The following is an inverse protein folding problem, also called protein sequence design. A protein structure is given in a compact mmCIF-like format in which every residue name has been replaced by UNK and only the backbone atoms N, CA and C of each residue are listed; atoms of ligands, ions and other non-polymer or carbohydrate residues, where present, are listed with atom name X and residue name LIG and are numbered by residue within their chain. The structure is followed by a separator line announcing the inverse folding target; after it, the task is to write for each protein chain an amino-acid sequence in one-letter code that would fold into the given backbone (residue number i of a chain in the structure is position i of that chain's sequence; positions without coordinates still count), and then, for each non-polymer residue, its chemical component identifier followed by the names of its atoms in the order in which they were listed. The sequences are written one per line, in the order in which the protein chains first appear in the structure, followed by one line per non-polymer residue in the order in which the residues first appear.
data_IF_609103867572
#
_entry.id   IF_609103867572
#
_cell.length_a   1.000
_cell.length_b   1.000
_cell.length_c   1.000
_cell.angle_alpha   90.00
_cell.angle_beta   90.00
_cell.angle_gamma   90.00
#
_symmetry.space_group_name_H-M   'P 1'
#
loop_
_entity.id
_entity.type
_entity.pdbx_description
1 polymer ?
#
# COMPACT_ATOMS: atom_id res chain seq x y z
N UNK A 1 -25.89 -6.70 -8.55
CA UNK A 1 -25.80 -7.39 -7.50
C UNK A 1 -27.11 -7.25 -6.89
N UNK A 2 -28.19 -8.31 -7.00
CA UNK A 2 -29.73 -8.05 -6.86
C UNK A 2 -29.74 -8.54 -5.36
N UNK A 3 -30.89 -8.50 -4.57
CA UNK A 3 -31.50 -9.02 -3.04
C UNK A 3 -31.63 -10.34 -3.23
N UNK A 4 -31.37 -11.23 -4.28
CA UNK A 4 -32.10 -12.45 -4.15
C UNK A 4 -29.86 -12.95 -4.36
N UNK A 5 -28.94 -12.29 -5.03
CA UNK A 5 -27.82 -12.34 -4.62
C UNK A 5 -27.25 -12.49 -3.09
N UNK A 6 -27.79 -11.43 -2.45
CA UNK A 6 -27.28 -11.07 -1.28
C UNK A 6 -27.56 -12.50 -0.53
N UNK A 7 -28.94 -12.70 -0.55
CA UNK A 7 -29.79 -13.70 0.33
C UNK A 7 -29.62 -15.00 -0.07
N UNK A 8 -28.59 -15.15 -1.25
CA UNK A 8 -28.02 -16.69 -1.56
C UNK A 8 -26.96 -16.80 -0.64
N UNK A 9 -26.04 -15.50 -0.59
CA UNK A 9 -24.74 -15.25 -0.44
C UNK A 9 -25.12 -15.28 1.47
N UNK A 10 -26.00 -14.79 2.06
CA UNK A 10 -26.36 -14.90 3.39
C UNK A 10 -26.52 -16.27 4.18
N UNK A 11 -27.52 -16.98 2.74
CA UNK A 11 -27.86 -18.33 3.40
C UNK A 11 -26.51 -19.59 3.10
N UNK A 12 -25.78 -19.15 2.49
CA UNK A 12 -24.45 -20.06 2.49
C UNK A 12 -23.55 -19.89 3.53
N UNK A 13 -23.31 -18.60 4.14
CA UNK A 13 -22.67 -17.71 5.07
C UNK A 13 -23.64 -18.52 6.02
N UNK A 14 -24.70 -19.37 6.42
CA UNK A 14 -25.84 -18.91 7.60
C UNK A 14 -25.83 -17.95 8.53
N UNK A 15 -25.61 -17.30 7.77
CA UNK A 15 -25.50 -15.05 8.06
C UNK A 15 -27.27 -15.15 7.60
N UNK A 16 -27.51 -13.40 7.90
CA UNK A 16 -28.75 -12.65 7.30
C UNK A 16 -28.44 -11.89 6.43
N UNK A 17 -29.10 -11.30 5.44
CA UNK A 17 -28.90 -9.97 4.12
C UNK A 17 -28.43 -9.41 5.48
N UNK A 18 -28.98 -8.82 6.19
CA UNK A 18 -29.08 -7.69 7.06
C UNK A 18 -27.21 -7.47 7.54
N UNK A 19 -27.23 -8.85 8.39
CA UNK A 19 -25.55 -8.79 8.61
C UNK A 19 -24.33 -8.96 7.82
N UNK A 20 -24.65 -9.02 6.27
CA UNK A 20 -23.48 -9.25 5.18
C UNK A 20 -23.45 -7.66 5.14
N UNK A 21 -24.42 -6.79 5.75
CA UNK A 21 -24.69 -4.87 5.38
C UNK A 21 -23.89 -4.29 6.31
N UNK A 22 -24.38 -5.21 7.58
CA UNK A 22 -23.83 -4.25 8.75
C UNK A 22 -22.45 -5.09 9.49
N UNK A 23 -21.07 -4.31 8.82
CA UNK A 23 -20.38 -4.57 10.11
C UNK A 23 -20.37 -5.02 10.76
N UNK A 24 -19.56 -6.11 11.93
CA UNK A 24 -20.05 -5.99 13.09
C UNK A 24 -19.35 -4.91 14.19
N UNK A 25 -19.83 -4.61 14.66
CA UNK A 25 -19.47 -3.78 15.75
C UNK A 25 -18.18 -3.51 16.28
N UNK A 26 -17.55 -4.86 16.67
CA UNK A 26 -16.42 -5.77 16.81
C UNK A 26 -15.58 -5.93 15.88
N UNK A 27 -15.30 -5.39 14.99
CA UNK A 27 -14.26 -5.21 13.84
C UNK A 27 -13.24 -4.99 14.76
N UNK A 28 -12.40 -5.79 15.82
CA UNK A 28 -11.23 -5.83 16.22
C UNK A 28 -10.17 -5.43 15.16
N UNK A 29 -10.26 -4.07 14.84
CA UNK A 29 -8.84 -3.58 14.21
C UNK A 29 -7.99 -4.49 14.75
N UNK A 30 -7.23 -5.43 14.00
CA UNK A 30 -6.08 -5.71 14.29
C UNK A 30 -5.15 -4.82 14.66
N UNK A 31 -4.66 -4.85 16.19
CA UNK A 31 -3.91 -3.45 16.63
C UNK A 31 -2.64 -3.46 15.52
N UNK A 32 -2.68 -2.51 15.03
CA UNK A 32 -2.04 -1.78 13.56
C UNK A 32 -2.52 -1.74 12.54
N UNK A 33 -3.45 -2.08 12.10
CA UNK A 33 -4.22 -1.95 10.63
C UNK A 33 -5.12 -0.53 10.60
N UNK A 34 -4.75 0.21 10.08
CA UNK A 34 -6.06 1.19 9.76
C UNK A 34 -7.37 1.35 9.51
N UNK A 35 -8.04 2.17 10.29
CA UNK A 35 -9.36 2.16 9.84
C UNK A 35 -10.28 1.55 8.70
N UNK A 36 -9.52 2.10 7.70
CA UNK A 36 -10.19 1.82 6.07
C UNK A 36 -9.12 1.88 5.12
N UNK A 37 -9.15 1.05 4.45
CA UNK A 37 -8.06 0.65 3.35
C UNK A 37 -8.11 1.50 2.35
N UNK A 38 -7.23 1.58 1.61
CA UNK A 38 -6.60 2.63 0.44
C UNK A 38 -7.43 1.64 -0.79
N UNK A 39 -8.01 2.07 -1.99
CA UNK A 39 -8.68 1.24 -2.80
C UNK A 39 -7.01 0.36 -3.49
N UNK A 40 -5.82 1.29 -3.61
CA UNK A 40 -4.92 0.67 -4.05
C UNK A 40 -4.38 -0.68 -3.12
N UNK A 41 -4.38 -0.67 -2.18
CA UNK A 41 -4.54 -1.81 -1.19
C UNK A 41 -5.84 -3.27 -1.04
N UNK A 42 -6.77 -3.04 -1.38
CA UNK A 42 -8.30 -3.40 -1.51
C UNK A 42 -7.58 -4.14 -3.18
N UNK A 43 -7.48 -3.46 -4.34
CA UNK A 43 -6.82 -4.02 -5.54
C UNK A 43 -5.79 -5.29 -5.41
N UNK A 44 -4.82 -4.59 -4.50
CA UNK A 44 -3.64 -6.04 -4.65
C UNK A 44 -3.79 -6.87 -3.91
N UNK A 45 -5.02 -6.64 -2.78
CA UNK A 45 -5.79 -7.99 -2.05
C UNK A 45 -6.38 -8.70 -2.83
N UNK A 46 -7.12 -8.18 -3.54
CA UNK A 46 -8.09 -8.55 -3.94
C UNK A 46 -7.55 -9.68 -5.69
N UNK A 47 -6.30 -9.10 -6.27
CA UNK A 47 -5.36 -10.20 -6.79
C UNK A 47 -4.23 -11.28 -5.95
N UNK A 48 -4.17 -10.97 -4.94
CA UNK A 48 -3.48 -12.04 -3.70
C UNK A 48 -2.31 -11.75 -3.68
N UNK A 49 -1.80 -10.62 -4.07
CA UNK A 49 -0.67 -9.41 -4.20
C UNK A 49 0.09 -9.10 -2.62
N UNK A 50 -1.32 -8.94 -1.78
CA UNK A 50 -1.61 -8.16 -0.55
C UNK A 50 -2.31 -9.08 0.72
N UNK A 51 -1.35 -8.95 1.49
CA UNK A 51 -2.16 -9.02 2.80
C UNK A 51 -2.78 -8.44 3.93
N UNK A 52 -3.87 -8.09 3.95
CA UNK A 52 -4.73 -6.72 4.80
C UNK A 52 -4.40 -7.37 6.01
N UNK A 53 -3.26 -7.13 7.01
CA UNK A 53 -2.66 -7.32 7.97
C UNK A 53 -1.65 -6.04 8.48
N UNK A 54 -1.55 -5.78 9.46
CA UNK A 54 -0.57 -4.67 9.87
C UNK A 54 1.17 -5.04 8.89
N UNK A 55 1.50 -6.26 9.61
CA UNK A 55 2.74 -6.80 8.62
C UNK A 55 2.72 -6.84 7.15
N UNK A 56 1.70 -7.05 6.62
CA UNK A 56 1.79 -7.42 4.98
C UNK A 56 1.36 -5.87 4.86
N UNK A 57 0.50 -5.17 4.78
CA UNK A 57 0.78 -3.48 4.84
C UNK A 57 2.01 -3.06 4.92
N UNK A 58 2.84 -3.19 5.85
CA UNK A 58 3.99 -2.21 6.34
C UNK A 58 4.92 -2.97 4.79
N UNK A 59 5.17 -3.95 5.32
CA UNK A 59 5.93 -4.99 4.14
C UNK A 59 5.72 -4.14 2.13
N UNK A 60 4.21 -4.42 1.90
CA UNK A 60 3.77 -3.79 0.88
C UNK A 60 4.54 -2.05 0.50
N UNK A 61 4.37 -1.17 1.85
CA UNK A 61 4.16 0.01 1.76
C UNK A 61 6.04 0.39 1.79
N UNK A 62 6.63 -0.30 2.75
CA UNK A 62 8.13 -0.83 2.09
C UNK A 62 8.48 -0.83 1.47
N UNK A 63 8.03 -1.97 0.36
CA UNK A 63 8.28 -1.89 -0.86
C UNK A 63 7.95 -1.12 -1.78
N UNK A 64 6.88 -0.15 -1.92
CA UNK A 64 6.47 0.72 -2.64
C UNK A 64 7.29 1.89 -2.73
N UNK A 65 7.87 2.32 -1.25
CA UNK A 65 8.58 3.38 -0.70
C UNK A 65 10.39 3.09 -1.51
N UNK A 66 10.95 1.95 -1.30
CA UNK A 66 12.10 1.29 -2.11
C UNK A 66 11.94 1.82 -3.75
N UNK A 67 10.95 1.26 -4.21
CA UNK A 67 10.66 1.37 -5.76
C UNK A 67 10.69 3.02 -5.98
N UNK A 68 10.00 3.85 -5.18
CA UNK A 68 9.45 5.40 -4.99
C UNK A 68 10.92 5.62 -5.19
N UNK A 69 11.69 5.56 -4.10
CA UNK A 69 12.75 6.50 -4.26
C UNK A 69 13.69 6.07 -4.89
N UNK A 70 14.55 4.15 -5.84
CA UNK A 70 15.11 3.76 -6.73
C UNK A 70 14.53 5.01 -8.10
N UNK A 71 13.31 4.82 -8.56
CA UNK A 71 12.80 6.09 -9.59
C UNK A 71 13.01 7.56 -9.41
N UNK A 72 12.97 8.10 -7.97
CA UNK A 72 13.20 9.51 -7.99
C UNK A 72 14.53 9.60 -7.93
N UNK A 73 15.79 8.83 -7.60
CA UNK A 73 17.19 8.67 -8.03
C UNK A 73 17.37 8.97 -9.72
N UNK A 74 16.82 7.98 -10.39
CA UNK A 74 16.73 7.42 -11.58
C UNK A 74 16.70 9.18 -12.23
N UNK A 75 15.60 9.64 -11.90
CA UNK A 75 14.71 10.58 -12.62
C UNK A 75 15.80 12.11 -12.02
N UNK A 76 16.27 12.00 -11.40
CA UNK A 76 17.30 13.53 -10.87
C UNK A 76 18.62 13.26 -11.51
N UNK A 77 19.04 11.96 -11.34
CA UNK A 77 20.52 11.86 -11.70
C UNK A 77 19.85 11.91 -13.71
N UNK A 78 19.05 11.46 -14.22
CA UNK A 78 19.08 11.90 -15.67
C UNK A 78 18.85 13.40 -15.91
N UNK A 79 18.13 14.11 -15.18
CA UNK A 79 18.05 15.78 -15.50
C UNK A 79 19.36 16.37 -14.92
N UNK A 80 20.22 15.28 -13.92
CA UNK A 80 21.40 16.40 -13.67
C UNK A 80 22.60 16.04 -14.83
N UNK A 81 22.38 14.64 -15.55
CA UNK A 81 23.44 14.35 -16.22
C UNK A 81 23.12 13.76 -17.55
N UNK A 82 21.55 13.95 -17.91
CA UNK A 82 21.22 13.81 -19.80
C UNK A 82 20.81 12.70 -19.35
N UNK A 83 19.34 12.28 -20.09
CA UNK A 83 18.97 10.41 -20.24
C UNK A 83 19.77 9.91 -21.07
N UNK A 84 19.44 8.94 -21.16
CA UNK A 84 19.72 8.07 -22.20
C UNK A 84 18.48 7.57 -23.04
N UNK A 85 17.03 8.17 -22.46
CA UNK A 85 15.98 8.24 -23.48
C UNK A 85 15.63 9.01 -23.72
N UNK A 86 15.37 8.68 -24.81
CA UNK A 86 14.13 10.32 -25.89
C UNK A 86 13.44 10.96 -25.19
N UNK A 87 12.85 10.53 -23.71
CA UNK A 87 11.53 11.31 -23.02
C UNK A 87 12.75 12.92 -22.93
N UNK A 88 11.41 14.18 -22.90
CA UNK A 88 11.92 15.37 -22.71
C UNK A 88 12.20 15.70 -20.90
N UNK A 89 12.96 16.48 -20.95
CA UNK A 89 13.19 17.16 -19.55
C UNK A 89 11.83 17.38 -18.81
N UNK A 90 11.03 18.21 -19.50
CA UNK A 90 9.76 18.58 -18.76
C UNK A 90 9.28 16.83 -18.49
N UNK A 91 8.94 16.20 -19.65
CA UNK A 91 8.60 14.99 -19.27
C UNK A 91 9.09 14.21 -17.94
N UNK A 92 10.33 14.21 -17.24
CA UNK A 92 11.33 13.95 -16.35
C UNK A 92 10.97 14.78 -15.00
N UNK A 93 10.83 16.55 -15.35
CA UNK A 93 10.63 17.03 -14.22
C UNK A 93 8.79 16.68 -13.40
N UNK A 94 8.18 16.47 -14.43
CA UNK A 94 6.39 15.88 -13.93
C UNK A 94 6.78 14.79 -13.37
N UNK A 95 7.49 13.58 -13.96
CA UNK A 95 7.54 12.58 -13.75
C UNK A 95 8.38 12.82 -12.36
N UNK A 96 8.91 13.03 -11.72
CA UNK A 96 9.73 13.34 -10.96
C UNK A 96 8.73 14.37 -9.60
N UNK A 97 8.13 15.01 -9.99
CA UNK A 97 6.94 15.56 -9.06
C UNK A 97 5.85 14.33 -8.77
N UNK A 98 5.43 13.62 -9.34
CA UNK A 98 4.38 12.74 -9.06
C UNK A 98 4.82 12.31 -8.37
N UNK A 99 6.66 11.27 -8.07
CA UNK A 99 6.69 10.36 -7.46
C UNK A 99 7.17 11.32 -5.64
N UNK A 100 7.64 12.60 -6.31
CA UNK A 100 7.79 12.95 -4.80
C UNK A 100 6.46 13.28 -4.04
N UNK A 101 5.29 13.38 -5.02
CA UNK A 101 4.10 13.63 -4.16
C UNK A 101 3.53 11.72 -3.57
N UNK A 102 3.92 10.33 -4.54
CA UNK A 102 4.01 9.77 -4.17
C UNK A 102 4.42 8.44 -2.89
N UNK A 103 5.81 9.36 -2.70
CA UNK A 103 6.80 9.52 -1.71
C UNK A 103 6.14 10.01 -0.41
N UNK A 104 5.37 10.84 -0.55
CA UNK A 104 4.91 11.96 0.75
C UNK A 104 3.70 10.94 0.97
N UNK A 105 2.88 10.37 0.20
CA UNK A 105 1.41 9.34 0.44
C UNK A 105 1.79 8.24 1.56
N UNK A 106 3.03 7.56 0.64
CA UNK A 106 3.80 6.02 1.16
C UNK A 106 3.92 6.64 2.88
N UNK A 107 4.32 7.73 2.52
CA UNK A 107 5.07 8.37 4.14
C UNK A 107 4.07 8.56 5.44
N UNK A 108 3.19 9.29 4.81
CA UNK A 108 1.57 8.93 5.82
C UNK A 108 0.63 8.08 6.40
N UNK A 109 0.72 7.35 5.06
CA UNK A 109 0.24 6.06 5.17
C UNK A 109 0.79 4.99 6.21
N UNK A 110 2.38 4.95 5.59
CA UNK A 110 3.38 3.53 6.77
C UNK A 110 2.77 4.43 8.22
N UNK A 111 3.13 5.59 8.63
CA UNK A 111 2.55 6.49 10.35
C UNK A 111 1.53 5.81 10.66
N UNK A 112 0.43 5.94 9.48
CA UNK A 112 -1.00 5.33 9.89
C UNK A 112 -0.82 4.16 10.82
N UNK A 113 0.21 3.22 9.78
CA UNK A 113 0.44 1.66 10.03
C UNK A 113 1.17 0.92 11.36
N UNK A 114 2.40 1.98 11.08
CA UNK A 114 3.58 2.18 11.94
C UNK A 114 3.34 3.17 12.66
N UNK A 115 3.16 3.97 13.85
CA UNK A 115 3.31 4.97 14.48
C UNK A 115 4.89 5.26 14.77
N UNK A 116 5.72 4.40 15.10
CA UNK A 116 7.03 4.68 15.71
C UNK A 116 7.92 4.95 14.32
N UNK A 117 7.52 4.74 13.17
CA UNK A 117 8.24 5.32 12.08
C UNK A 117 9.59 4.56 11.00
N UNK A 118 9.56 3.26 11.93
CA UNK A 118 10.71 2.17 11.60
C UNK A 118 10.70 1.91 10.03
N UNK A 119 9.55 2.26 9.80
CA UNK A 119 9.34 1.57 8.32
C UNK A 119 10.08 2.17 7.03
N UNK A 120 10.51 4.19 7.32
CA UNK A 120 10.99 4.59 6.36
C UNK A 120 12.86 4.57 6.66
N UNK A 121 13.32 3.24 7.31
CA UNK A 121 15.11 3.50 7.19
C UNK A 121 15.30 2.39 6.35
N UNK A 122 16.15 2.96 5.81
CA UNK A 122 16.91 1.58 4.89
C UNK A 122 17.83 0.23 5.56
N UNK A 123 18.21 0.70 7.21
CA UNK A 123 18.58 -0.11 7.74
C UNK A 123 17.20 -1.18 8.50
N UNK A 124 16.35 -0.77 8.63
CA UNK A 124 14.76 -1.45 8.76
C UNK A 124 14.29 -2.66 7.91
N UNK A 125 14.26 -1.53 6.96
CA UNK A 125 14.04 -2.58 5.39
C UNK A 125 14.77 -3.74 5.35
N UNK A 126 16.45 -4.06 5.36
CA UNK A 126 17.09 -4.99 5.27
C UNK A 126 17.15 -5.98 6.52
N UNK A 127 16.93 -5.47 7.73
CA UNK A 127 16.86 -6.60 8.60
C UNK A 127 15.01 -7.41 8.81
N UNK A 128 14.33 -7.19 8.32
CA UNK A 128 13.22 -7.84 7.52
C UNK A 128 12.93 -8.76 6.68
N UNK A 129 13.93 -9.01 5.84
CA UNK A 129 14.57 -9.99 4.69
C UNK A 129 15.46 -10.58 5.07
N UNK A 130 16.26 -10.47 6.32
CA UNK A 130 17.21 -11.64 6.95
C UNK A 130 16.58 -12.35 6.85
N UNK A 131 17.16 -13.86 6.79
CA UNK A 131 16.70 -15.26 7.24
C UNK A 131 16.97 -15.03 8.87
N UNK A 132 15.79 -15.18 9.82
CA UNK A 132 16.15 -16.06 11.08
C UNK A 132 16.67 -16.64 11.24
N UNK A 133 17.86 -16.33 12.16
CA UNK A 133 18.96 -17.76 12.51
C UNK A 133 18.46 -18.66 13.56
#
# INVERSE_FOLDING_TARGET
MDVDDLTVIAYLLRTSPAALLTPPDEQTTLTGVPESFLPEEVEKWARGELTLTSDGLLAYWQQEWVVCLNRIQYFESALKHGSPSQASHDDYTKRLADLQERQRLIRERGVQIDPTGRVFDAADYAGRFDPAE
#
